data_IF_329652956452
#
_entry.id   IF_329652956452
#
_cell.length_a   1.000
_cell.length_b   1.000
_cell.length_c   1.000
_cell.angle_alpha   90.00
_cell.angle_beta   90.00
_cell.angle_gamma   90.00
#
_symmetry.space_group_name_H-M   'P 1'
#
loop_
_entity.id
_entity.type
_entity.pdbx_description
1 polymer ?
#
# COMPACT_ATOMS: atom_id res chain seq x y z
N UNK A 1 29.77 -83.46 1.37
CA UNK A 1 28.71 -82.81 1.16
C UNK A 1 28.71 -81.37 2.34
N UNK A 2 28.51 -79.87 1.62
CA UNK A 2 28.55 -78.54 2.37
C UNK A 2 29.41 -78.84 3.82
N UNK A 3 30.15 -77.63 3.71
CA UNK A 3 29.95 -76.00 3.71
C UNK A 3 31.20 -76.00 3.00
N UNK A 4 31.94 -74.68 2.86
CA UNK A 4 31.59 -73.15 2.84
C UNK A 4 32.52 -71.80 1.83
N UNK A 5 31.74 -71.19 1.73
CA UNK A 5 32.18 -69.55 1.52
C UNK A 5 33.61 -69.31 1.33
N UNK A 6 33.70 -68.44 0.53
CA UNK A 6 34.55 -67.31 0.06
C UNK A 6 33.86 -65.68 -0.61
N UNK A 7 33.26 -65.10 0.18
CA UNK A 7 32.49 -64.21 -0.67
C UNK A 7 33.70 -62.64 -1.06
N UNK A 8 33.81 -62.89 -1.99
CA UNK A 8 34.54 -61.60 -2.39
C UNK A 8 34.05 -59.99 -2.33
N UNK A 9 34.46 -59.57 -1.30
CA UNK A 9 33.89 -57.79 -1.14
C UNK A 9 34.23 -56.97 -2.33
N UNK A 10 33.52 -56.56 -2.84
CA UNK A 10 33.75 -55.22 -4.07
C UNK A 10 33.45 -53.91 -3.18
N UNK A 11 34.61 -53.30 -2.59
CA UNK A 11 34.68 -51.75 -1.91
C UNK A 11 34.02 -50.81 -2.73
N UNK A 12 33.40 -50.68 -3.49
CA UNK A 12 32.70 -49.38 -4.33
C UNK A 12 32.32 -48.10 -3.25
N UNK A 13 33.98 -47.38 -4.01
CA UNK A 13 33.65 -46.11 -3.46
C UNK A 13 32.90 -44.86 -4.37
N UNK A 14 31.98 -44.67 -3.99
CA UNK A 14 31.15 -43.74 -4.64
C UNK A 14 31.37 -42.42 -3.91
N UNK A 15 32.14 -41.49 -5.11
CA UNK A 15 31.92 -40.44 -4.85
C UNK A 15 30.73 -39.50 -5.12
N UNK A 16 30.15 -39.65 -3.74
CA UNK A 16 28.58 -38.41 -4.05
C UNK A 16 28.86 -37.08 -4.14
N UNK A 17 29.06 -36.74 -5.12
CA UNK A 17 29.37 -35.49 -5.74
C UNK A 17 28.13 -34.10 -5.11
N UNK A 18 27.92 -33.99 -3.73
CA UNK A 18 27.70 -32.75 -2.55
C UNK A 18 27.83 -31.44 -3.99
N UNK A 19 26.87 -31.44 -4.78
CA UNK A 19 26.46 -30.31 -5.39
C UNK A 19 25.84 -29.48 -4.22
N UNK A 20 25.85 -28.25 -3.65
CA UNK A 20 25.04 -27.45 -2.36
C UNK A 20 23.20 -27.52 -3.42
N UNK A 21 22.31 -27.59 -3.15
CA UNK A 21 21.30 -27.55 -3.69
C UNK A 21 21.05 -26.19 -3.19
N UNK A 22 21.48 -24.69 -4.17
CA UNK A 22 20.97 -23.66 -4.19
C UNK A 22 19.76 -23.22 -4.04
N UNK A 23 19.61 -23.08 -2.71
CA UNK A 23 18.01 -22.85 -1.92
C UNK A 23 17.97 -21.82 -2.45
N UNK A 24 16.78 -21.51 -3.66
CA UNK A 24 16.61 -19.92 -4.21
C UNK A 24 14.94 -19.76 -3.33
N UNK A 25 15.61 -19.23 -2.43
CA UNK A 25 14.39 -17.81 -1.65
C UNK A 25 13.26 -18.06 -2.58
N UNK A 26 11.99 -18.30 -1.99
CA UNK A 26 10.96 -17.80 -2.40
C UNK A 26 10.83 -16.45 -3.06
N UNK A 27 11.49 -16.04 -4.38
CA UNK A 27 11.34 -14.68 -4.59
C UNK A 27 9.64 -13.94 -3.82
N UNK A 28 10.01 -13.36 -3.40
CA UNK A 28 8.83 -12.33 -2.19
C UNK A 28 8.32 -11.75 -3.43
N UNK A 29 6.99 -12.06 -3.89
CA UNK A 29 6.48 -11.75 -4.96
C UNK A 29 5.71 -10.11 -3.94
N UNK A 30 5.91 -9.19 -4.95
CA UNK A 30 5.71 -7.60 -4.58
C UNK A 30 4.66 -6.99 -5.24
N UNK A 31 3.78 -7.24 -4.61
CA UNK A 31 2.41 -6.45 -5.86
C UNK A 31 1.96 -5.20 -4.80
N UNK A 32 2.52 -4.58 -6.03
CA UNK A 32 1.96 -3.06 -6.56
C UNK A 32 0.17 -3.11 -6.46
N UNK A 33 -0.56 -2.27 -5.70
CA UNK A 33 -2.13 -2.13 -5.82
C UNK A 33 -2.24 -0.89 -5.95
N UNK A 34 -2.77 0.15 -7.34
CA UNK A 34 -3.21 1.45 -7.36
C UNK A 34 -4.67 1.26 -7.32
N UNK A 35 -5.61 1.97 -6.88
CA UNK A 35 -7.04 2.45 -6.95
C UNK A 35 -7.48 3.65 -6.86
N UNK A 36 -8.13 4.54 -7.99
CA UNK A 36 -8.36 5.62 -7.72
C UNK A 36 -9.99 5.75 -8.36
N UNK A 37 -10.75 6.64 -7.29
CA UNK A 37 -11.62 7.05 -7.14
C UNK A 37 -11.99 8.81 -7.28
N UNK A 38 -13.35 9.02 -8.01
CA UNK A 38 -13.51 10.15 -8.24
C UNK A 38 -15.04 10.49 -7.85
N UNK A 39 -15.44 11.49 -6.75
CA UNK A 39 -16.17 12.04 -6.22
C UNK A 39 -16.77 12.99 -6.83
N UNK A 40 -17.97 13.22 -7.66
CA UNK A 40 -18.16 14.57 -8.18
C UNK A 40 -18.90 15.44 -7.05
N UNK A 41 -18.12 16.40 -7.51
CA UNK A 41 -18.64 17.64 -6.36
C UNK A 41 -20.14 17.86 -5.93
N UNK A 42 -20.37 18.27 -4.24
CA UNK A 42 -21.69 17.73 -3.88
C UNK A 42 -22.33 16.58 -3.86
N UNK A 43 -21.62 15.43 -3.99
CA UNK A 43 -21.90 14.24 -3.80
C UNK A 43 -21.45 13.93 -2.20
N UNK A 44 -22.23 13.16 -1.78
CA UNK A 44 -22.41 12.65 -0.52
C UNK A 44 -20.86 12.10 0.24
N UNK A 45 -20.46 11.03 -0.73
CA UNK A 45 -19.27 10.72 -1.06
C UNK A 45 -17.84 11.65 -0.94
N UNK A 46 -17.90 13.16 -1.50
CA UNK A 46 -17.20 13.44 -1.61
C UNK A 46 -17.09 14.31 -0.20
N UNK A 47 -18.42 14.77 0.59
CA UNK A 47 -18.15 15.35 1.90
C UNK A 47 -17.41 14.13 2.74
N UNK A 48 -17.80 13.25 2.55
CA UNK A 48 -17.40 12.18 3.69
C UNK A 48 -16.01 12.20 3.61
N UNK A 49 -15.13 12.20 2.72
CA UNK A 49 -13.71 12.11 2.14
C UNK A 49 -13.41 13.43 2.98
N UNK A 50 -13.62 14.52 2.70
CA UNK A 50 -13.04 15.83 3.10
C UNK A 50 -13.45 15.96 4.65
N UNK A 51 -14.37 15.51 5.30
CA UNK A 51 -14.62 15.68 6.65
C UNK A 51 -13.89 14.90 7.72
N UNK A 52 -13.49 13.56 6.77
CA UNK A 52 -12.44 12.99 7.60
C UNK A 52 -10.87 13.14 7.46
N UNK A 53 -10.56 14.24 6.24
CA UNK A 53 -9.62 14.82 6.08
C UNK A 53 -9.32 16.04 7.07
N UNK A 54 -11.34 16.63 7.17
CA UNK A 54 -10.75 18.12 8.23
C UNK A 54 -10.80 17.14 9.52
N UNK A 55 -10.34 16.22 9.94
CA UNK A 55 -10.29 15.30 11.57
C UNK A 55 -9.63 14.80 11.45
N UNK A 56 -8.24 14.99 11.08
CA UNK A 56 -6.76 14.29 10.71
C UNK A 56 -5.51 15.68 10.65
N UNK A 57 -5.98 16.44 10.01
CA UNK A 57 -5.14 17.69 9.49
C UNK A 57 -5.25 18.61 10.42
N UNK A 58 -4.39 19.44 10.63
CA UNK A 58 -4.24 20.93 11.25
C UNK A 58 -5.11 21.27 10.88
N UNK A 59 -5.99 22.51 11.62
CA UNK A 59 -6.53 23.04 10.94
C UNK A 59 -6.30 24.46 9.58
N UNK A 60 -4.83 24.77 9.65
CA UNK A 60 -4.63 25.52 8.79
C UNK A 60 -4.54 24.75 7.35
N UNK A 61 -4.47 23.62 7.23
CA UNK A 61 -5.11 22.36 6.19
C UNK A 61 -6.03 22.12 6.15
N UNK A 62 -7.10 22.82 6.70
CA UNK A 62 -8.25 21.52 6.50
C UNK A 62 -8.94 22.03 4.90
N UNK A 63 -9.69 21.49 4.59
CA UNK A 63 -10.63 21.50 3.24
C UNK A 63 -11.35 22.88 3.24
N UNK A 64 -10.61 23.68 2.17
CA UNK A 64 -11.54 25.43 1.99
C UNK A 64 -12.82 24.78 1.21
N UNK A 65 -13.49 24.27 0.95
CA UNK A 65 -14.49 24.33 0.58
C UNK A 65 -14.67 22.57 -0.52
N UNK A 66 -15.76 22.22 -0.39
CA UNK A 66 -16.02 21.06 -1.08
C UNK A 66 -16.81 21.16 -2.71
N UNK A 67 -15.21 20.69 -3.10
CA UNK A 67 -14.82 20.65 -4.64
C UNK A 67 -15.19 19.37 -5.25
N UNK A 68 -14.63 19.09 -6.24
CA UNK A 68 -14.96 17.36 -6.89
C UNK A 68 -13.22 16.67 -6.25
N UNK A 69 -13.62 16.09 -5.86
CA UNK A 69 -12.71 14.95 -4.84
C UNK A 69 -12.31 13.57 -5.54
N UNK A 70 -10.62 13.59 -5.92
CA UNK A 70 -10.08 12.66 -6.72
C UNK A 70 -9.75 11.61 -5.19
N UNK A 71 -9.55 10.31 -4.81
CA UNK A 71 -8.82 9.28 -3.95
C UNK A 71 -8.06 8.40 -4.38
N UNK A 72 -6.77 8.70 -4.40
CA UNK A 72 -5.88 7.92 -4.74
C UNK A 72 -5.50 6.78 -3.38
N UNK A 73 -5.21 5.71 -3.49
CA UNK A 73 -5.11 4.62 -2.36
C UNK A 73 -4.05 3.33 -3.24
N UNK A 74 -2.15 3.50 -2.80
CA UNK A 74 -1.57 2.75 -2.85
C UNK A 74 -1.12 1.82 -2.24
N UNK A 75 -0.99 0.60 -2.02
CA UNK A 75 -0.75 -0.86 -1.30
C UNK A 75 0.13 -1.13 -1.75
N UNK A 76 1.13 -2.01 -0.58
CA UNK A 76 1.78 -2.60 -1.38
C UNK A 76 2.31 -4.21 -0.38
N UNK A 77 2.05 -5.27 -1.28
CA UNK A 77 1.86 -6.12 -0.24
C UNK A 77 2.87 -7.19 -0.85
N UNK A 78 3.85 -7.57 0.40
CA UNK A 78 5.18 -8.61 0.39
C UNK A 78 4.45 -10.08 0.46
N UNK A 79 4.43 -11.05 -0.49
CA UNK A 79 3.74 -12.45 -0.12
C UNK A 79 2.45 -13.03 -0.22
N UNK A 80 2.47 -13.71 -0.29
CA UNK A 80 0.96 -14.75 0.42
C UNK A 80 0.41 -13.90 1.26
N UNK A 81 0.38 -12.57 2.01
CA UNK A 81 -0.31 -12.11 3.08
C UNK A 81 -0.56 -11.22 2.11
N UNK A 82 -1.99 -11.56 1.33
CA UNK A 82 -2.92 -10.17 0.85
C UNK A 82 -3.95 -10.12 2.13
N UNK A 83 -3.20 -8.95 2.63
CA UNK A 83 -3.85 -8.64 3.72
C UNK A 83 -5.35 -7.48 3.38
N UNK A 84 -6.00 -7.78 3.43
CA UNK A 84 -7.69 -7.61 2.75
C UNK A 84 -7.40 -5.78 2.68
N UNK A 85 -6.85 -5.37 1.66
CA UNK A 85 -7.72 -3.36 2.01
C UNK A 85 -8.88 -4.19 1.32
N UNK A 86 -10.18 -3.86 2.12
CA UNK A 86 -11.11 -3.47 1.95
C UNK A 86 -11.43 -3.29 0.56
N UNK A 87 -11.76 -4.22 -0.33
CA UNK A 87 -11.66 -3.41 -1.69
C UNK A 87 -13.11 -3.49 -2.09
N UNK A 88 -13.95 -2.40 -0.96
CA UNK A 88 -15.01 -2.41 -0.84
C UNK A 88 -15.37 -1.31 0.06
N UNK A 89 -15.28 0.05 -0.45
CA UNK A 89 -16.84 0.62 -0.69
C UNK A 89 -16.16 1.74 -1.28
N UNK A 90 -16.61 2.82 -2.40
CA UNK A 90 -16.45 3.93 -2.50
C UNK A 90 -16.73 4.77 -1.61
N UNK A 91 -15.87 6.09 -0.77
CA UNK A 91 -16.57 6.64 0.37
C UNK A 91 -16.85 6.43 1.64
N UNK A 92 -16.03 5.18 1.72
CA UNK A 92 -15.87 4.44 3.20
C UNK A 92 -14.29 4.44 3.45
N UNK A 93 -14.11 5.64 4.11
CA UNK A 93 -12.59 5.73 4.21
C UNK A 93 -11.44 4.48 5.23
N UNK A 94 -10.60 4.66 4.45
CA UNK A 94 -9.78 3.41 5.37
C UNK A 94 -9.58 3.51 6.61
N UNK A 95 -10.76 2.93 7.92
CA UNK A 95 -10.50 2.80 9.35
C UNK A 95 -9.66 2.10 9.77
N UNK A 96 -8.74 1.15 8.74
CA UNK A 96 -7.22 0.32 8.54
C UNK A 96 -7.20 0.64 7.16
N UNK A 97 -5.82 -0.14 7.49
CA UNK A 97 -4.60 0.25 6.69
C UNK A 97 -3.66 -0.55 6.85
N UNK A 98 -2.55 -1.54 5.67
CA UNK A 98 -1.27 -1.63 5.71
C UNK A 98 -0.30 -1.34 5.93
N UNK A 99 1.07 -1.30 6.58
CA UNK A 99 1.81 -0.72 7.06
C UNK A 99 2.64 -0.45 5.57
N UNK A 100 2.74 1.39 5.79
CA UNK A 100 3.17 1.81 4.67
C UNK A 100 2.03 1.91 2.92
N UNK A 101 0.79 1.90 3.73
CA UNK A 101 0.09 1.83 2.54
C UNK A 101 -0.07 3.76 2.63
N UNK A 102 -0.26 4.29 1.20
CA UNK A 102 -0.88 5.81 1.01
C UNK A 102 -2.25 6.16 0.75
N UNK A 103 -2.52 6.84 1.31
CA UNK A 103 -3.88 7.47 0.77
C UNK A 103 -3.97 9.10 0.66
N UNK A 104 -4.29 9.16 -0.92
CA UNK A 104 -3.68 10.68 -1.77
C UNK A 104 -5.24 10.94 -1.81
N UNK A 105 -5.88 12.15 -1.04
CA UNK A 105 -6.96 12.85 -1.75
C UNK A 105 -6.62 14.47 -1.82
N UNK A 106 -7.09 14.04 -3.41
CA UNK A 106 -7.10 15.92 -4.15
C UNK A 106 -8.67 16.22 -3.81
N UNK A 107 -8.41 17.80 -3.79
CA UNK A 107 -9.88 18.69 -4.01
C UNK A 107 -9.69 19.66 -5.01
N UNK A 108 -10.49 19.38 -6.24
CA UNK A 108 -10.47 20.77 -6.94
C UNK A 108 -11.63 21.31 -7.00
N UNK A 109 -11.50 22.65 -6.35
CA UNK A 109 -12.53 23.43 -5.74
C UNK A 109 -13.13 24.25 -7.10
N UNK A 110 -13.91 25.21 -7.14
CA UNK A 110 -15.23 25.55 -7.60
C UNK A 110 -14.03 27.15 -8.72
N UNK A 111 -13.23 27.31 -7.74
CA UNK A 111 -12.25 28.41 -8.70
C UNK A 111 -10.93 27.90 -9.56
N UNK A 112 -10.89 27.03 -9.37
CA UNK A 112 -9.85 25.53 -9.65
C UNK A 112 -8.44 25.85 -9.41
N UNK A 113 -9.13 26.27 -8.00
CA UNK A 113 -7.73 26.05 -6.84
C UNK A 113 -7.83 24.56 -6.34
N UNK A 114 -6.54 24.25 -6.33
CA UNK A 114 -6.29 22.06 -5.87
C UNK A 114 -5.60 22.69 -4.55
N UNK A 115 -6.44 21.44 -3.42
CA UNK A 115 -5.77 20.93 -2.31
C UNK A 115 -5.84 19.69 -2.34
N UNK A 116 -4.34 19.00 -2.29
CA UNK A 116 -4.18 17.97 -1.93
C UNK A 116 -3.10 17.23 -0.86
N UNK A 117 -3.24 16.35 -0.25
CA UNK A 117 -2.84 15.30 0.87
C UNK A 117 -2.82 14.63 0.81
N UNK A 118 -1.81 14.32 1.24
CA UNK A 118 -1.36 12.28 1.65
C UNK A 118 -1.46 12.12 2.77
N UNK A 119 -2.09 10.86 3.28
CA UNK A 119 -1.76 10.05 4.46
C UNK A 119 -1.02 8.70 4.62
N UNK A 120 -0.06 8.33 5.18
CA UNK A 120 0.54 7.05 5.27
C UNK A 120 0.18 6.21 6.53
N UNK A 121 -0.24 4.90 6.17
CA UNK A 121 -0.72 3.99 7.40
C UNK A 121 0.76 3.65 8.35
N UNK A 122 0.92 4.34 9.58
CA UNK A 122 1.71 3.80 10.28
C UNK A 122 1.37 2.84 11.26
N UNK A 123 2.23 1.64 11.17
CA UNK A 123 2.00 0.79 12.41
C UNK A 123 2.87 1.17 13.56
N UNK A 124 2.34 1.23 15.22
CA UNK A 124 3.88 1.31 16.33
C UNK A 124 3.78 0.27 16.26
N UNK A 125 4.73 0.47 17.09
CA UNK A 125 6.41 -0.93 17.13
C UNK A 125 5.43 -1.45 18.22
N UNK A 126 4.45 -1.66 19.26
CA UNK A 126 3.67 -2.10 20.13
C UNK A 126 2.97 -3.34 19.27
N UNK A 127 2.45 -3.38 17.97
CA UNK A 127 1.82 -4.39 17.28
C UNK A 127 0.58 -4.17 17.26
N UNK A 128 0.00 -3.27 18.11
CA UNK A 128 -1.66 -2.73 18.75
C UNK A 128 -2.20 -1.83 17.84
N UNK A 129 -2.61 -1.53 17.26
CA UNK A 129 -3.76 -0.34 16.30
C UNK A 129 -2.26 0.52 15.61
N UNK A 130 -2.74 0.75 13.95
CA UNK A 130 -1.99 1.92 13.40
C UNK A 130 -3.07 2.66 13.57
N UNK A 131 -2.46 3.63 12.68
CA UNK A 131 -2.97 4.76 12.52
C UNK A 131 -2.93 5.55 10.97
N UNK A 132 -3.60 6.61 10.61
CA UNK A 132 -2.97 7.48 9.36
C UNK A 132 -2.55 8.33 10.01
N UNK A 133 -0.95 9.06 9.80
CA UNK A 133 -0.25 10.06 9.82
C UNK A 133 -0.27 10.87 8.65
N UNK A 134 -0.08 12.14 8.83
CA UNK A 134 -0.38 13.03 7.38
C UNK A 134 1.35 13.28 7.05
N UNK A 135 1.47 12.51 5.69
CA UNK A 135 2.60 12.86 5.50
C UNK A 135 2.95 13.59 4.40
N UNK A 136 2.16 14.46 3.64
CA UNK A 136 1.91 15.56 2.75
C UNK A 136 1.14 16.46 2.62
N UNK A 137 1.21 17.77 2.11
CA UNK A 137 -0.06 18.88 1.82
C UNK A 137 0.59 19.62 0.57
N UNK A 138 0.07 20.49 0.06
CA UNK A 138 -0.13 21.00 -1.21
C UNK A 138 -1.39 21.64 -1.41
N UNK A 139 -1.00 22.85 -1.67
CA UNK A 139 -2.27 23.73 -2.35
C UNK A 139 -1.53 24.42 -3.84
N UNK A 140 -2.59 24.76 -4.87
CA UNK A 140 -2.34 25.35 -5.71
C UNK A 140 -3.34 26.18 -6.45
N UNK A 141 -3.30 27.62 -6.41
CA UNK A 141 -4.30 28.33 -6.50
C UNK A 141 -4.90 28.22 -7.95
N UNK A 142 -6.49 28.14 -8.26
CA UNK A 142 -6.68 28.33 -9.56
C UNK A 142 -6.26 29.06 -11.13
N UNK A 143 -6.36 30.65 -10.27
CA UNK A 143 -5.12 31.45 -11.36
C UNK A 143 -3.78 31.32 -11.52
N UNK A 144 -3.10 30.52 -10.66
CA UNK A 144 -1.60 30.31 -10.76
C UNK A 144 -1.33 29.50 -11.96
N UNK A 145 -0.48 30.79 -13.02
CA UNK A 145 -0.10 30.85 -14.04
C UNK A 145 0.46 29.18 -14.41
N UNK A 146 0.17 28.31 -15.04
CA UNK A 146 1.00 27.44 -15.68
C UNK A 146 1.92 28.07 -16.59
N UNK A 147 3.33 27.89 -15.35
CA UNK A 147 4.90 27.77 -16.16
C UNK A 147 5.09 27.38 -17.08
N UNK A 148 4.52 27.03 -18.52
CA UNK A 148 4.99 26.58 -19.08
C UNK A 148 6.71 26.68 -20.08
N UNK A 149 7.25 25.97 -19.44
CA UNK A 149 8.18 25.93 -19.47
C UNK A 149 8.68 25.20 -20.94
#
# INVERSE_FOLDING_TARGET
>A
MKHALNGLAVLAIALGGLFPAAASAPSQRITHTVTTDAYPMQTAGARQVLDWVAQRVKPSFAPQGYGNVQVERQAVSVGRASARSDESIPGKLPDQGIPGEIYRVENLLPDGSIQTWEFTWVEPSSGHGGGWDVTGYSYKKGNDPVNQQ
#
